data_IF_882721477094
#
_entry.id   IF_882721477094
#
_cell.length_a   1.000
_cell.length_b   1.000
_cell.length_c   1.000
_cell.angle_alpha   90.00
_cell.angle_beta   90.00
_cell.angle_gamma   90.00
#
_symmetry.space_group_name_H-M   'P 1'
#
loop_
_entity.id
_entity.type
_entity.pdbx_description
1 polymer ?
#
# COMPACT_ATOMS: atom_id res chain seq x y z
N UNK A 1 -24.91 8.77 2.12
CA UNK A 1 -23.20 8.31 2.48
C UNK A 1 -23.21 7.13 1.50
N UNK A 2 -22.55 6.92 0.56
CA UNK A 2 -22.59 5.64 -0.79
C UNK A 2 -20.90 5.09 0.54
N UNK A 3 -21.66 3.44 0.46
CA UNK A 3 -20.89 2.44 1.29
C UNK A 3 -20.32 1.74 -0.54
N UNK A 4 -18.61 1.30 0.22
CA UNK A 4 -18.00 0.94 -1.14
C UNK A 4 -18.92 -0.39 -1.69
N UNK A 5 -19.70 -1.28 -0.60
CA UNK A 5 -20.86 -1.93 -1.30
C UNK A 5 -21.63 -1.03 -2.74
N UNK A 6 -22.03 -0.22 -2.50
CA UNK A 6 -22.25 0.85 -3.33
C UNK A 6 -21.81 1.14 -4.76
N UNK A 7 -20.39 1.32 -4.41
CA UNK A 7 -19.56 1.66 -5.64
C UNK A 7 -19.32 0.22 -6.40
N UNK A 8 -19.06 -0.71 -5.89
CA UNK A 8 -18.42 -1.74 -6.03
C UNK A 8 -19.51 -2.37 -7.21
N UNK A 9 -20.97 -2.05 -6.37
CA UNK A 9 -22.34 -2.41 -7.18
C UNK A 9 -22.40 -1.66 -8.57
N UNK A 10 -21.97 -0.02 -8.10
CA UNK A 10 -21.95 0.45 -9.56
C UNK A 10 -21.28 0.25 -10.60
N UNK A 11 -20.08 -0.33 -10.49
CA UNK A 11 -18.77 -0.88 -11.05
C UNK A 11 -19.21 -1.69 -12.10
N UNK A 12 -19.71 -2.64 -11.17
CA UNK A 12 -20.21 -4.21 -11.50
C UNK A 12 -21.30 -3.73 -12.72
N UNK A 13 -22.40 -2.87 -12.17
CA UNK A 13 -23.54 -2.71 -13.37
C UNK A 13 -23.03 -2.11 -14.80
N UNK A 14 -21.59 -1.45 -14.84
CA UNK A 14 -21.43 -0.47 -15.76
C UNK A 14 -20.05 -1.98 -16.67
N UNK A 15 -19.88 -2.85 -16.08
CA UNK A 15 -19.02 -3.96 -16.49
C UNK A 15 -19.89 -4.46 -18.06
N UNK A 16 -18.88 -4.85 -18.94
CA UNK A 16 -19.26 -5.21 -20.02
C UNK A 16 -19.95 -6.81 -19.76
N UNK A 17 -20.59 -7.34 -20.49
CA UNK A 17 -21.46 -8.74 -20.60
C UNK A 17 -20.15 -10.05 -21.30
N UNK A 18 -19.36 -9.32 -22.11
CA UNK A 18 -18.35 -9.98 -22.58
C UNK A 18 -16.78 -9.24 -22.20
N UNK A 19 -16.08 -9.88 -21.65
CA UNK A 19 -14.87 -9.43 -22.18
C UNK A 19 -14.54 -9.61 -23.02
N UNK A 20 -14.05 -8.88 -23.70
CA UNK A 20 -12.99 -8.47 -25.27
C UNK A 20 -11.48 -9.31 -24.98
N UNK A 21 -11.36 -9.88 -25.57
CA UNK A 21 -10.17 -11.66 -25.92
C UNK A 21 -9.55 -10.56 -26.72
N UNK A 22 -8.15 -10.28 -26.62
CA UNK A 22 -7.12 -10.45 -27.77
C UNK A 22 -6.98 -12.06 -28.04
N UNK A 23 -7.21 -11.96 -29.44
CA UNK A 23 -6.97 -13.08 -30.03
C UNK A 23 -5.42 -14.00 -29.73
N UNK A 24 -4.56 -13.15 -29.82
CA UNK A 24 -3.34 -13.76 -29.61
C UNK A 24 -2.51 -13.80 -28.62
N UNK A 25 -2.93 -13.02 -27.44
CA UNK A 25 -2.56 -13.40 -25.81
C UNK A 25 -3.38 -13.95 -25.34
N UNK A 26 -4.91 -14.12 -25.76
CA UNK A 26 -5.88 -14.40 -24.94
C UNK A 26 -6.25 -13.70 -23.77
N UNK A 27 -5.96 -12.04 -23.13
CA UNK A 27 -5.96 -11.60 -22.30
C UNK A 27 -7.17 -10.35 -22.80
N UNK A 28 -7.40 -9.72 -21.51
CA UNK A 28 -8.48 -8.53 -21.99
C UNK A 28 -7.91 -8.00 -22.93
N UNK A 29 -8.82 -7.32 -23.64
CA UNK A 29 -8.45 -6.08 -25.24
C UNK A 29 -7.08 -5.12 -24.46
N UNK A 30 -7.63 -4.50 -23.67
CA UNK A 30 -6.96 -3.30 -23.16
C UNK A 30 -5.37 -4.09 -22.42
N UNK A 31 -5.65 -4.68 -21.83
CA UNK A 31 -4.84 -5.42 -21.21
C UNK A 31 -3.48 -5.87 -22.09
N UNK A 32 -3.58 -6.91 -23.25
CA UNK A 32 -2.98 -7.16 -24.48
C UNK A 32 -2.18 -6.00 -25.18
N UNK A 33 -3.00 -4.61 -25.22
CA UNK A 33 -2.36 -3.46 -25.39
C UNK A 33 -1.26 -3.00 -24.85
N UNK A 34 -1.89 -2.59 -23.45
CA UNK A 34 -0.59 -1.86 -22.60
C UNK A 34 0.23 -2.76 -21.79
N UNK A 35 0.22 -4.15 -22.26
CA UNK A 35 1.79 -4.77 -22.43
C UNK A 35 2.33 -5.27 -23.31
N UNK A 36 1.66 -4.77 -24.53
CA UNK A 36 2.42 -4.56 -25.16
C UNK A 36 3.38 -3.02 -25.44
N UNK A 37 2.39 -2.00 -25.14
CA UNK A 37 2.97 -0.85 -24.96
C UNK A 37 4.07 -0.80 -23.70
N UNK A 38 4.32 -1.40 -22.95
CA UNK A 38 5.58 -1.53 -22.26
C UNK A 38 6.36 -2.33 -23.51
N UNK A 39 7.51 -1.82 -23.95
CA UNK A 39 8.57 -1.72 -24.47
C UNK A 39 9.08 -2.52 -22.89
N UNK A 40 9.20 -3.51 -22.86
CA UNK A 40 10.58 -4.51 -21.75
C UNK A 40 11.37 -4.66 -22.54
N UNK A 41 12.71 -4.08 -23.15
CA UNK A 41 13.47 -4.29 -24.02
C UNK A 41 14.34 -5.41 -22.69
N UNK A 42 13.42 -7.09 -23.65
CA UNK A 42 14.13 -7.68 -22.82
C UNK A 42 15.52 -8.06 -22.81
N UNK A 43 15.81 -8.10 -21.77
CA UNK A 43 17.31 -8.27 -21.03
C UNK A 43 17.34 -9.87 -21.58
N UNK A 44 18.43 -10.58 -22.07
CA UNK A 44 18.08 -12.13 -21.89
C UNK A 44 18.57 -12.60 -20.40
N UNK A 45 17.07 -13.12 -20.03
CA UNK A 45 17.28 -13.67 -18.90
C UNK A 45 18.52 -15.21 -18.89
N UNK A 46 19.51 -14.76 -18.33
CA UNK A 46 19.92 -16.42 -17.97
C UNK A 46 19.82 -17.04 -17.15
N UNK A 47 19.02 -18.29 -16.90
CA UNK A 47 18.42 -19.31 -15.47
C UNK A 47 19.88 -19.52 -14.90
N UNK A 48 20.83 -19.83 -16.05
CA UNK A 48 22.04 -20.35 -15.14
C UNK A 48 22.86 -18.96 -14.34
N UNK A 49 22.73 -17.81 -14.82
CA UNK A 49 23.17 -16.54 -13.83
C UNK A 49 22.58 -16.70 -12.66
N UNK A 50 21.40 -16.75 -12.69
CA UNK A 50 20.20 -16.43 -11.88
C UNK A 50 20.07 -17.48 -10.27
N UNK A 51 20.25 -18.75 -11.38
CA UNK A 51 20.77 -19.66 -10.24
C UNK A 51 22.07 -19.67 -9.37
N UNK A 52 23.02 -19.06 -10.29
CA UNK A 52 24.61 -18.75 -9.86
C UNK A 52 24.41 -17.47 -8.40
N UNK A 53 23.83 -16.63 -8.96
CA UNK A 53 23.47 -15.55 -8.07
C UNK A 53 22.73 -15.93 -6.64
N UNK A 54 21.34 -16.75 -7.02
CA UNK A 54 21.10 -17.37 -5.73
C UNK A 54 21.55 -17.88 -4.93
N UNK A 55 22.93 -18.41 -5.04
CA UNK A 55 23.14 -19.21 -4.51
C UNK A 55 24.28 -18.69 -3.81
N UNK A 56 24.77 -17.72 -4.84
CA UNK A 56 26.29 -16.35 -3.84
C UNK A 56 25.68 -15.98 -2.64
N UNK A 57 23.49 -15.87 -2.85
CA UNK A 57 23.52 -14.94 -1.63
C UNK A 57 23.39 -15.24 -0.78
N UNK A 58 23.85 -14.68 0.40
CA UNK A 58 23.99 -15.19 1.92
C UNK A 58 22.07 -16.03 2.20
N UNK A 59 22.30 -16.91 3.24
CA UNK A 59 21.39 -17.55 2.96
C UNK A 59 19.92 -16.25 4.17
N UNK A 60 19.19 -15.37 3.58
CA UNK A 60 18.07 -14.21 3.86
C UNK A 60 17.80 -15.22 5.07
N UNK A 61 18.17 -14.39 6.28
CA UNK A 61 17.62 -14.62 7.80
C UNK A 61 15.81 -15.03 7.45
N UNK A 62 15.40 -16.21 7.64
CA UNK A 62 13.93 -16.46 7.78
C UNK A 62 13.32 -15.66 8.10
N UNK A 63 12.23 -14.82 7.77
CA UNK A 63 11.53 -13.18 8.23
C UNK A 63 10.97 -14.26 9.67
N UNK A 64 11.66 -13.88 11.19
CA UNK A 64 11.49 -14.50 11.96
C UNK A 64 9.95 -14.50 12.01
N UNK A 65 9.35 -15.45 12.30
CA UNK A 65 7.92 -15.28 12.23
C UNK A 65 7.17 -14.31 12.64
N UNK A 66 6.77 -13.55 11.96
CA UNK A 66 5.73 -12.53 12.74
C UNK A 66 5.24 -12.72 13.79
N UNK A 67 5.16 -12.52 15.37
CA UNK A 67 4.53 -12.76 16.04
C UNK A 67 3.06 -12.13 15.55
N UNK A 68 1.87 -12.49 15.42
CA UNK A 68 0.46 -12.13 15.05
C UNK A 68 0.31 -11.04 15.65
N UNK A 69 0.01 -9.90 15.27
CA UNK A 69 -0.55 -8.27 16.02
C UNK A 69 -1.19 -8.74 17.01
N UNK A 70 -1.42 -8.18 18.23
CA UNK A 70 -1.99 -8.07 19.42
C UNK A 70 -4.06 -7.62 18.56
N UNK A 71 -4.74 -7.82 19.21
CA UNK A 71 -6.05 -6.72 18.60
C UNK A 71 -6.14 -5.20 18.49
N UNK A 72 -5.04 -5.05 19.62
CA UNK A 72 -5.32 -3.43 19.34
C UNK A 72 -3.99 -3.23 18.38
N UNK A 73 -3.19 -3.59 18.11
CA UNK A 73 -2.40 -3.59 17.12
C UNK A 73 -2.77 -3.39 15.69
N UNK A 74 -3.43 -4.86 15.44
CA UNK A 74 -4.61 -4.79 14.28
C UNK A 74 -5.05 -4.07 14.11
N UNK A 75 -5.86 -3.28 15.27
CA UNK A 75 -7.12 -2.25 14.83
C UNK A 75 -5.97 -0.97 14.32
N UNK A 76 -5.10 -0.94 15.02
CA UNK A 76 -4.27 0.29 15.17
C UNK A 76 -3.80 0.38 13.60
N UNK A 77 -3.23 -1.13 12.87
CA UNK A 77 -2.82 -1.03 11.37
C UNK A 77 -3.85 -0.68 10.67
N UNK A 78 -5.08 -1.05 10.88
CA UNK A 78 -6.28 -0.85 9.76
C UNK A 78 -6.18 1.21 9.59
N UNK A 79 -5.89 2.10 10.55
CA UNK A 79 -5.83 3.13 10.11
C UNK A 79 -4.26 3.51 9.29
N UNK A 80 -3.85 2.39 8.89
CA UNK A 80 -2.25 3.06 8.50
C UNK A 80 -2.91 2.29 7.01
N UNK A 81 -2.73 2.64 5.92
CA UNK A 81 -3.69 2.31 4.37
C UNK A 81 -2.44 1.93 3.74
N UNK A 82 -1.15 1.99 4.27
CA UNK A 82 0.07 1.19 3.66
C UNK A 82 0.46 0.08 4.70
N UNK A 83 0.25 -0.83 3.79
CA UNK A 83 0.92 -2.77 4.24
C UNK A 83 1.92 -2.92 4.66
N UNK A 84 2.92 -2.57 5.14
CA UNK A 84 4.49 -2.18 5.16
C UNK A 84 4.19 -2.07 6.46
N UNK A 85 5.13 -2.38 7.18
CA UNK A 85 5.81 -1.65 8.62
C UNK A 85 6.57 -0.17 8.12
N UNK A 86 6.08 0.49 9.18
CA UNK A 86 7.25 1.40 8.72
C UNK A 86 8.55 1.46 8.73
N UNK A 87 9.37 2.20 8.13
CA UNK A 87 10.84 1.80 8.24
C UNK A 87 11.11 2.50 9.45
N UNK A 88 12.25 1.81 10.35
CA UNK A 88 12.51 2.06 11.56
C UNK A 88 13.14 3.67 11.83
N UNK A 89 13.81 4.04 10.53
CA UNK A 89 14.22 5.38 10.55
C UNK A 89 13.43 6.69 11.07
N UNK A 90 12.02 6.51 10.74
CA UNK A 90 11.04 7.09 10.75
C UNK A 90 10.21 7.75 12.01
N UNK A 91 10.50 6.57 12.67
CA UNK A 91 9.99 6.68 14.35
C UNK A 91 10.26 8.25 14.79
N UNK A 92 11.71 8.73 14.76
CA UNK A 92 11.59 10.24 15.93
C UNK A 92 11.00 10.65 15.22
N UNK A 93 10.94 11.31 13.86
CA UNK A 93 10.19 12.57 12.81
C UNK A 93 8.93 12.47 12.96
N UNK A 94 7.79 11.18 12.62
CA UNK A 94 6.62 10.77 13.57
C UNK A 94 6.45 11.02 14.49
N UNK A 95 7.54 10.96 15.96
CA UNK A 95 7.30 11.45 17.19
C UNK A 95 6.78 13.06 17.27
N UNK A 96 7.79 13.69 16.73
CA UNK A 96 8.05 14.77 16.44
C UNK A 96 6.63 15.35 16.04
N UNK A 97 6.19 15.15 14.85
CA UNK A 97 5.44 15.75 14.12
C UNK A 97 3.96 15.35 15.49
N UNK A 98 3.88 14.15 15.91
CA UNK A 98 2.67 13.91 16.41
C UNK A 98 2.90 14.83 17.80
N UNK A 99 3.86 14.82 18.62
CA UNK A 99 4.03 15.77 19.42
C UNK A 99 3.54 17.69 18.97
N UNK A 100 4.64 18.04 18.05
CA UNK A 100 4.30 18.98 17.87
C UNK A 100 2.66 19.10 17.23
N UNK A 101 1.88 18.52 16.66
CA UNK A 101 0.43 18.44 16.43
C UNK A 101 -0.14 18.45 17.54
N UNK A 102 0.14 17.63 18.89
CA UNK A 102 -0.51 17.82 19.95
C UNK A 102 -0.38 19.13 20.72
N UNK A 103 0.64 19.85 20.43
CA UNK A 103 0.87 21.08 21.35
C UNK A 103 0.04 22.15 20.57
N UNK A 104 -0.01 22.38 19.45
CA UNK A 104 -0.63 23.40 18.72
C UNK A 104 -2.32 22.99 18.98
N UNK A 105 -2.60 21.56 19.29
CA UNK A 105 -4.33 21.65 19.95
C UNK A 105 -4.66 21.94 21.22
N UNK A 106 -3.58 21.75 21.75
CA UNK A 106 -3.54 22.69 23.25
C UNK A 106 -3.24 23.93 23.23
N UNK A 107 -2.47 24.52 22.66
CA UNK A 107 -2.76 25.86 22.36
C UNK A 107 -3.82 26.28 22.11
N UNK A 108 -4.59 26.01 20.99
CA UNK A 108 -5.50 26.12 20.44
C UNK A 108 -7.26 26.06 21.15
N UNK A 109 -6.90 24.93 21.65
CA UNK A 109 -8.29 24.58 22.89
C UNK A 109 -7.99 26.01 24.48
N UNK A 110 -6.89 25.94 24.25
CA UNK A 110 -6.20 27.23 25.66
C UNK A 110 -7.11 28.56 25.24
N UNK A 111 -7.08 28.90 24.00
CA UNK A 111 -6.72 30.38 23.14
C UNK A 111 -8.82 29.90 22.96
N UNK A 112 -9.33 29.01 22.65
CA UNK A 112 -10.47 29.09 22.97
C UNK A 112 -11.00 29.01 23.96
N UNK A 113 -10.30 28.91 25.34
CA UNK A 113 -10.82 28.77 26.76
C UNK A 113 -11.07 30.57 27.08
N UNK A 114 -9.57 30.85 26.45
CA UNK A 114 -9.61 32.28 27.26
C UNK A 114 -10.26 32.80 26.18
N UNK A 115 -10.89 32.81 25.46
CA UNK A 115 -11.79 33.45 23.98
C UNK A 115 -13.53 33.47 24.71
N UNK A 116 -13.40 32.78 25.61
CA UNK A 116 -14.72 32.10 26.04
C UNK A 116 -14.81 32.82 27.56
N UNK A 117 -13.41 33.04 28.08
CA UNK A 117 -13.28 33.35 29.33
C UNK A 117 -13.36 35.13 29.33
N UNK A 118 -13.26 35.65 28.64
CA UNK A 118 -13.08 37.22 28.55
C UNK A 118 -14.84 37.59 28.05
#
# INVERSE_FOLDING_TARGET
MTKAADLIEALLARKPGRLILERRSGMPYAWGIWMRARRVDGMPFDDAQLVTHMQTLPPRPAPAAARPPSFLQALRQLWWQQWDPPPRDERPLRWLAALASFLIHVLFLLLLICVVAV
#
